data_IF_628175555032
#
_entry.id   IF_628175555032
#
_cell.length_a   1.000
_cell.length_b   1.000
_cell.length_c   1.000
_cell.angle_alpha   90.00
_cell.angle_beta   90.00
_cell.angle_gamma   90.00
#
_symmetry.space_group_name_H-M   'P 1'
#
loop_
_entity.id
_entity.type
_entity.pdbx_description
1 polymer ?
#
# COMPACT_ATOMS: atom_id res chain seq x y z
N UNK A 1 22.30 31.91 -24.75
CA UNK A 1 22.74 30.85 -24.39
C UNK A 1 22.93 29.86 -23.12
N UNK A 2 23.84 30.46 -22.30
CA UNK A 2 24.77 29.66 -21.17
C UNK A 2 23.87 29.94 -20.16
N UNK A 3 23.40 31.59 -19.78
CA UNK A 3 22.65 31.71 -18.85
C UNK A 3 20.98 30.94 -18.95
N UNK A 4 20.20 30.99 -19.88
CA UNK A 4 19.28 30.33 -19.83
C UNK A 4 18.84 28.75 -19.85
N UNK A 5 20.30 27.94 -20.40
CA UNK A 5 20.73 26.77 -19.61
C UNK A 5 20.75 26.89 -18.23
N UNK A 6 21.32 27.90 -17.41
CA UNK A 6 21.26 27.59 -15.84
C UNK A 6 20.28 28.11 -15.05
N UNK A 7 19.27 28.69 -15.57
CA UNK A 7 18.36 29.25 -15.23
C UNK A 7 17.31 27.80 -15.25
N UNK A 8 16.90 26.96 -16.47
CA UNK A 8 16.50 25.98 -16.68
C UNK A 8 17.14 24.52 -15.51
N UNK A 9 18.33 24.53 -16.01
CA UNK A 9 18.68 23.86 -14.39
C UNK A 9 18.33 24.35 -13.34
N UNK A 10 18.05 25.51 -12.54
CA UNK A 10 17.79 25.47 -11.29
C UNK A 10 15.95 25.27 -11.11
N UNK A 11 15.18 25.59 -12.15
CA UNK A 11 13.83 25.35 -12.39
C UNK A 11 13.60 24.11 -12.35
N UNK A 12 14.22 22.89 -12.26
CA UNK A 12 13.65 21.86 -12.76
C UNK A 12 14.52 20.98 -11.82
N UNK A 13 15.51 21.86 -10.81
CA UNK A 13 15.71 21.21 -9.67
C UNK A 13 14.72 21.76 -8.56
N UNK A 14 14.12 22.63 -8.64
CA UNK A 14 13.14 23.67 -7.60
C UNK A 14 11.89 22.49 -7.90
N UNK A 15 11.75 21.71 -9.16
CA UNK A 15 10.08 21.42 -9.06
C UNK A 15 10.36 19.50 -8.72
N UNK A 16 11.51 19.09 -8.47
CA UNK A 16 12.26 17.83 -7.20
C UNK A 16 11.46 17.82 -5.98
N UNK A 17 9.75 17.65 -6.19
CA UNK A 17 9.45 17.48 -4.41
C UNK A 17 8.93 16.31 -4.14
N UNK A 18 8.62 15.58 -2.91
CA UNK A 18 8.65 14.27 -2.54
C UNK A 18 7.37 13.92 -3.07
N UNK A 19 7.56 12.83 -3.40
CA UNK A 19 6.80 11.72 -3.79
C UNK A 19 6.21 11.15 -2.55
N UNK A 20 5.07 10.97 -2.11
CA UNK A 20 4.30 10.02 -1.37
C UNK A 20 3.67 8.87 -2.17
N UNK A 21 4.49 7.81 -2.25
CA UNK A 21 3.99 6.41 -2.67
C UNK A 21 3.19 5.71 -1.24
N UNK A 22 2.00 5.63 -1.15
CA UNK A 22 1.49 4.94 -0.29
C UNK A 22 2.05 3.19 -1.26
N UNK A 23 2.42 2.22 0.31
CA UNK A 23 2.85 0.75 -0.33
C UNK A 23 1.59 0.24 0.09
N UNK A 24 1.40 -0.07 -1.19
CA UNK A 24 0.01 -1.26 -0.96
C UNK A 24 0.16 -2.29 0.34
N UNK A 25 -1.22 -2.40 0.77
CA UNK A 25 -0.95 -3.54 1.52
C UNK A 25 -0.49 -5.24 0.84
N UNK A 26 0.33 -5.86 1.26
CA UNK A 26 0.57 -6.80 0.83
C UNK A 26 0.03 -7.50 1.86
N UNK A 27 -1.36 -8.71 1.47
CA UNK A 27 -1.73 -9.72 1.79
C UNK A 27 -1.10 -10.82 1.38
N UNK A 28 -0.32 -11.47 2.52
CA UNK A 28 0.32 -12.61 2.66
C UNK A 28 -0.45 -14.14 3.24
N UNK A 29 -1.09 -14.60 2.48
CA UNK A 29 -2.29 -15.06 2.63
C UNK A 29 -3.41 -15.16 2.21
N UNK A 30 -3.59 -14.53 0.78
CA UNK A 30 -4.70 -14.26 -0.51
C UNK A 30 -5.77 -15.20 -0.08
N UNK A 31 -5.47 -16.50 0.05
CA UNK A 31 -6.49 -17.41 -0.07
C UNK A 31 -7.50 -17.20 0.95
N UNK A 32 -7.23 -16.90 2.55
CA UNK A 32 -8.18 -16.56 3.40
C UNK A 32 -8.74 -14.87 3.33
N UNK A 33 -8.51 -14.45 2.00
CA UNK A 33 -9.20 -13.14 1.49
C UNK A 33 -9.52 -13.22 0.86
N UNK A 34 -10.04 -13.66 0.00
CA UNK A 34 -9.76 -13.87 -1.22
C UNK A 34 -11.39 -13.16 -1.99
N UNK A 35 -12.12 -12.37 -1.00
CA UNK A 35 -13.23 -11.79 -1.47
C UNK A 35 -12.62 -9.66 -1.61
N UNK A 36 -11.50 -9.46 -0.95
CA UNK A 36 -10.44 -8.70 -1.17
C UNK A 36 -9.65 -8.48 -3.04
N UNK A 37 -9.66 -9.69 -3.13
CA UNK A 37 -8.94 -9.40 -4.30
C UNK A 37 -10.15 -9.96 -5.83
N UNK A 38 -10.84 -11.07 -5.48
CA UNK A 38 -12.14 -11.32 -6.24
C UNK A 38 -13.33 -11.41 -5.13
N UNK A 39 -14.05 -9.72 -5.31
CA UNK A 39 -15.04 -9.63 -5.07
C UNK A 39 -16.56 -10.60 -5.15
N UNK A 40 -16.20 -11.49 -5.95
CA UNK A 40 -17.50 -12.19 -6.47
C UNK A 40 -17.52 -13.85 -5.46
N UNK A 41 -15.89 -13.59 -4.93
CA UNK A 41 -15.70 -15.12 -4.23
C UNK A 41 -16.68 -14.66 -2.52
N UNK A 42 -16.99 -13.55 -2.15
CA UNK A 42 -17.79 -13.33 -0.65
C UNK A 42 -19.08 -14.15 -1.00
N UNK A 43 -19.37 -14.77 -0.13
CA UNK A 43 -19.99 -16.00 0.05
C UNK A 43 -20.41 -17.25 -1.08
N UNK A 44 -18.83 -17.34 -1.45
CA UNK A 44 -18.70 -18.27 -3.05
C UNK A 44 -18.68 -19.90 -2.12
N UNK A 45 -17.96 -20.10 -0.63
CA UNK A 45 -18.35 -21.03 0.00
C UNK A 45 -19.61 -21.63 0.58
N UNK A 46 -20.73 -20.04 0.62
CA UNK A 46 -21.53 -21.04 1.04
C UNK A 46 -21.56 -20.54 2.84
N UNK A 47 -21.09 -19.59 3.00
CA UNK A 47 -20.48 -19.55 4.84
C UNK A 47 -20.02 -17.71 4.94
N UNK A 48 -20.46 -17.01 5.89
CA UNK A 48 -20.17 -15.65 6.30
C UNK A 48 -19.09 -16.18 7.61
N UNK A 49 -18.01 -15.08 6.46
CA UNK A 49 -16.82 -15.17 7.23
C UNK A 49 -16.62 -13.67 7.62
N UNK A 50 -15.76 -14.03 9.18
CA UNK A 50 -15.61 -12.96 9.71
C UNK A 50 -13.55 -12.66 9.46
N UNK A 51 -13.00 -12.12 8.73
CA UNK A 51 -11.26 -12.35 8.65
C UNK A 51 -10.27 -10.98 9.79
N UNK A 52 -9.57 -11.18 10.59
CA UNK A 52 -9.22 -9.93 10.88
C UNK A 52 -7.42 -10.42 10.62
N UNK A 53 -7.06 -9.23 9.93
CA UNK A 53 -5.09 -9.29 9.92
C UNK A 53 -4.56 -8.02 10.73
N UNK A 54 -3.70 -8.28 11.27
CA UNK A 54 -2.82 -7.34 11.78
C UNK A 54 -1.20 -7.97 11.66
N UNK A 55 -0.64 -6.87 10.97
CA UNK A 55 0.78 -6.77 10.09
C UNK A 55 1.73 -6.14 10.14
N UNK A 56 2.78 -6.22 11.01
CA UNK A 56 4.12 -5.20 10.74
C UNK A 56 4.69 -5.81 9.67
N UNK A 57 5.45 -4.48 8.94
CA UNK A 57 5.99 -3.96 8.13
C UNK A 57 7.33 -4.52 8.20
N UNK A 58 8.10 -4.21 9.25
CA UNK A 58 9.59 -4.49 9.66
C UNK A 58 9.73 -5.42 10.76
N UNK A 59 10.27 -6.52 10.92
CA UNK A 59 10.47 -7.38 12.69
C UNK A 59 11.53 -6.62 13.22
N UNK A 60 11.23 -6.98 14.67
CA UNK A 60 11.91 -5.91 15.95
C UNK A 60 12.77 -4.66 15.33
N UNK A 61 11.81 -3.87 14.50
CA UNK A 61 11.87 -2.26 14.45
C UNK A 61 10.80 -1.61 15.64
N UNK A 62 11.36 -0.37 16.37
CA UNK A 62 9.98 -0.02 17.43
C UNK A 62 9.40 1.06 16.77
N UNK A 63 8.57 1.08 16.88
CA UNK A 63 7.38 1.96 16.08
C UNK A 63 7.37 1.47 14.77
N UNK A 64 7.58 0.37 14.30
CA UNK A 64 7.51 -0.02 12.97
C UNK A 64 6.04 0.08 12.22
N UNK A 65 6.07 0.93 10.89
CA UNK A 65 4.57 0.68 10.56
C UNK A 65 3.81 -0.42 10.79
N UNK A 66 2.43 -0.28 11.07
CA UNK A 66 1.57 -1.68 11.26
C UNK A 66 0.58 -1.62 10.38
N UNK A 67 -0.21 -2.74 9.65
CA UNK A 67 -1.57 -2.48 8.89
C UNK A 67 -2.57 -3.41 9.84
N UNK A 68 -3.23 -2.70 10.05
CA UNK A 68 -4.62 -3.38 10.47
C UNK A 68 -5.95 -3.72 9.70
N UNK A 69 -6.29 -4.66 8.91
CA UNK A 69 -7.51 -4.98 8.01
C UNK A 69 -8.26 -5.75 9.25
N UNK A 70 -9.89 -5.20 8.42
CA UNK A 70 -10.79 -7.06 8.83
C UNK A 70 -11.20 -6.84 7.63
N UNK A 71 -11.71 -7.88 7.29
CA UNK A 71 -12.50 -8.56 5.97
C UNK A 71 -13.90 -9.24 6.61
N UNK A 72 -15.01 -8.91 6.02
CA UNK A 72 -15.96 -9.34 6.00
C UNK A 72 -16.72 -10.15 4.17
N UNK A 73 -17.04 -11.27 4.60
CA UNK A 73 -17.69 -12.08 2.87
C UNK A 73 -18.17 -13.31 3.06
#
# INVERSE_FOLDING_TARGET
MRYFIKTLKIVVFLLAGTMYSQQETNYALYRYTMNVINPAYAGADGTTNLTTNIRSQWDNVQDAPETQSFFFS
#
